data_IF_510743827748
#
_entry.id   IF_510743827748
#
_cell.length_a   1.000
_cell.length_b   1.000
_cell.length_c   1.000
_cell.angle_alpha   90.00
_cell.angle_beta   90.00
_cell.angle_gamma   90.00
#
_symmetry.space_group_name_H-M   'P 1'
#
loop_
_entity.id
_entity.type
_entity.pdbx_description
1 polymer ?
#
# COMPACT_ATOMS: atom_id res chain seq x y z
N UNK A 1 -32.58 -5.01 45.13
CA UNK A 1 -32.64 -5.02 43.67
C UNK A 1 -32.41 -4.15 42.66
N UNK A 2 -31.72 -4.18 41.25
CA UNK A 2 -31.59 -3.18 40.32
C UNK A 2 -30.25 -2.51 40.60
N UNK A 3 -29.16 -2.52 40.28
CA UNK A 3 -27.96 -1.49 39.79
C UNK A 3 -27.94 -2.02 38.15
N UNK A 4 -28.64 -0.93 37.35
CA UNK A 4 -28.45 -1.18 35.96
C UNK A 4 -27.33 -0.95 35.58
N UNK A 5 -26.18 -2.43 35.04
CA UNK A 5 -25.02 -2.04 34.22
C UNK A 5 -24.48 -1.70 33.20
N UNK A 6 -24.28 -0.33 32.96
CA UNK A 6 -24.10 0.18 32.02
C UNK A 6 -22.86 -0.35 31.23
N UNK A 7 -23.10 -1.53 30.69
CA UNK A 7 -22.46 -2.30 29.74
C UNK A 7 -21.98 -0.97 28.54
N UNK A 8 -20.87 -0.56 28.74
CA UNK A 8 -20.40 -0.41 27.55
C UNK A 8 -20.41 -1.11 26.25
N UNK A 9 -20.91 -0.71 24.83
CA UNK A 9 -20.97 -1.60 24.03
C UNK A 9 -19.04 -2.12 23.65
N UNK A 10 -19.29 -3.65 23.30
CA UNK A 10 -18.31 -4.38 23.35
C UNK A 10 -18.51 -3.89 21.93
N UNK A 11 -17.31 -3.38 21.29
CA UNK A 11 -16.88 -2.81 19.55
C UNK A 11 -17.30 -4.16 19.13
N UNK A 12 -18.15 -4.35 17.89
CA UNK A 12 -18.79 -5.29 17.46
C UNK A 12 -17.40 -6.07 16.72
N UNK A 13 -17.74 -6.94 16.89
CA UNK A 13 -16.93 -8.10 15.86
C UNK A 13 -16.99 -7.65 14.40
N UNK A 14 -16.23 -7.29 13.91
CA UNK A 14 -15.62 -7.68 12.36
C UNK A 14 -16.87 -7.13 11.37
N UNK A 15 -16.89 -6.00 11.03
CA UNK A 15 -17.80 -5.44 9.89
C UNK A 15 -16.74 -6.18 8.63
N UNK A 16 -16.98 -7.07 7.35
CA UNK A 16 -16.06 -7.33 6.60
C UNK A 16 -16.07 -6.13 6.36
N UNK A 17 -14.52 -6.14 5.73
CA UNK A 17 -13.89 -4.92 4.65
C UNK A 17 -14.23 -5.03 3.72
N UNK A 18 -14.39 -4.04 2.68
CA UNK A 18 -14.92 -4.15 1.48
C UNK A 18 -14.20 -5.25 0.22
N UNK A 19 -12.78 -5.28 0.83
CA UNK A 19 -12.04 -6.29 -0.31
C UNK A 19 -12.33 -7.95 0.30
N UNK A 20 -13.82 -7.92 1.27
CA UNK A 20 -13.54 -9.61 1.70
C UNK A 20 -14.34 -10.26 0.77
N UNK A 21 -15.43 -10.07 0.25
CA UNK A 21 -16.01 -10.51 -1.04
C UNK A 21 -16.01 -9.75 -2.59
N UNK A 22 -14.70 -9.04 -2.51
CA UNK A 22 -14.57 -8.41 -3.46
C UNK A 22 -13.71 -8.73 -4.85
N UNK A 23 -14.12 -8.72 -6.13
CA UNK A 23 -13.50 -9.25 -7.57
C UNK A 23 -12.37 -8.83 -7.74
N UNK A 24 -11.90 -8.10 -6.99
CA UNK A 24 -10.22 -7.47 -7.37
C UNK A 24 -10.62 -6.56 -8.70
N UNK A 25 -11.32 -5.28 -8.45
CA UNK A 25 -11.43 -4.14 -9.68
C UNK A 25 -10.33 -3.63 -9.23
N UNK A 26 -9.45 -2.93 -8.04
CA UNK A 26 -8.29 -2.39 -7.95
C UNK A 26 -7.14 -2.55 -8.40
N UNK A 27 -6.47 -4.12 -8.83
CA UNK A 27 -5.96 -4.50 -8.99
C UNK A 27 -5.99 -4.95 -10.48
N UNK A 28 -7.27 -5.16 -11.25
CA UNK A 28 -7.36 -4.59 -12.94
C UNK A 28 -7.24 -3.58 -13.45
N UNK A 29 -7.88 -2.30 -12.90
CA UNK A 29 -7.57 -1.35 -13.41
C UNK A 29 -6.33 -0.47 -13.44
N UNK A 30 -5.78 -0.53 -12.12
CA UNK A 30 -4.79 0.38 -11.66
C UNK A 30 -3.42 -0.73 -11.87
N UNK A 31 -2.23 0.33 -12.91
CA UNK A 31 -1.02 -0.36 -12.69
C UNK A 31 -0.57 0.31 -11.14
N UNK A 32 -0.12 -0.67 -10.43
CA UNK A 32 0.66 -0.10 -9.27
C UNK A 32 1.96 0.10 -9.18
N UNK A 33 2.58 1.12 -9.09
CA UNK A 33 3.60 1.90 -9.15
C UNK A 33 4.44 1.21 -7.68
N UNK A 34 6.03 1.07 -7.85
CA UNK A 34 6.76 0.12 -6.97
C UNK A 34 7.68 1.14 -6.61
N UNK A 35 7.93 1.13 -5.45
CA UNK A 35 9.21 1.99 -4.77
C UNK A 35 10.81 0.89 -4.84
N UNK A 36 11.90 1.72 -5.03
CA UNK A 36 12.85 0.39 -4.55
C UNK A 36 12.77 -0.72 -3.52
N UNK A 37 12.38 0.06 -2.56
CA UNK A 37 12.03 -0.71 -0.83
C UNK A 37 11.12 -1.54 -0.94
N UNK A 38 9.60 -1.22 -1.74
CA UNK A 38 8.89 -2.24 -2.72
C UNK A 38 9.71 -3.66 -3.15
N UNK A 39 10.28 -3.24 -3.94
CA UNK A 39 11.44 -4.16 -4.88
C UNK A 39 12.16 -4.99 -4.08
N UNK A 40 12.47 -4.18 -3.40
CA UNK A 40 13.79 -5.26 -1.69
C UNK A 40 12.69 -6.20 -0.94
N UNK A 41 11.98 -5.60 -1.04
CA UNK A 41 10.63 -6.32 0.20
C UNK A 41 10.19 -7.50 -0.62
N UNK A 42 9.95 -7.22 -1.83
CA UNK A 42 9.13 -8.35 -2.84
C UNK A 42 10.31 -9.40 -3.50
N UNK A 43 11.20 -9.25 -3.48
CA UNK A 43 12.35 -10.27 -3.88
C UNK A 43 12.70 -11.10 -2.45
N UNK A 44 13.20 -9.93 -1.82
CA UNK A 44 13.33 -10.73 -0.39
C UNK A 44 12.05 -12.20 0.25
N UNK A 45 11.35 -11.15 0.20
CA UNK A 45 9.69 -11.94 0.95
C UNK A 45 9.08 -13.08 0.15
N UNK A 46 9.23 -12.86 -1.52
CA UNK A 46 8.63 -14.16 -2.79
C UNK A 46 9.80 -15.08 -2.97
N UNK A 47 11.29 -14.14 -2.68
CA UNK A 47 12.33 -15.09 -3.21
C UNK A 47 12.15 -15.31 -4.88
N UNK A 48 11.70 -13.89 -5.51
CA UNK A 48 11.81 -14.07 -6.70
C UNK A 48 12.62 -12.83 -6.87
N UNK A 49 13.43 -12.73 -8.56
CA UNK A 49 13.94 -11.62 -8.64
C UNK A 49 12.90 -10.86 -9.33
N UNK A 50 13.52 -9.49 -9.49
CA UNK A 50 12.76 -8.17 -9.61
C UNK A 50 12.26 -8.33 -11.31
N UNK A 51 12.63 -9.14 -12.42
CA UNK A 51 12.14 -9.34 -13.82
C UNK A 51 10.72 -10.33 -13.47
N UNK A 52 10.22 -11.13 -12.27
CA UNK A 52 9.17 -11.94 -12.52
C UNK A 52 8.38 -11.05 -11.35
N UNK A 53 8.07 -9.56 -11.46
CA UNK A 53 7.15 -8.98 -10.82
C UNK A 53 7.28 -7.27 -11.46
N UNK A 54 8.06 -6.79 -11.79
CA UNK A 54 8.24 -5.35 -12.04
C UNK A 54 8.83 -5.33 -13.60
N UNK A 55 8.01 -4.37 -14.02
CA UNK A 55 8.68 -3.80 -15.45
C UNK A 55 8.22 -2.23 -15.83
N UNK A 56 8.57 -1.28 -16.62
CA UNK A 56 8.55 -0.04 -16.80
C UNK A 56 7.35 -0.22 -17.41
N UNK A 57 6.06 1.03 -17.33
CA UNK A 57 5.16 1.30 -18.03
C UNK A 57 5.31 2.56 -18.57
N UNK A 58 5.30 2.53 -19.79
CA UNK A 58 5.04 3.76 -20.52
C UNK A 58 3.97 4.68 -19.87
N UNK A 59 4.33 5.87 -19.70
CA UNK A 59 3.57 7.07 -19.43
C UNK A 59 3.27 8.57 -19.58
N UNK A 60 3.47 8.76 -20.97
CA UNK A 60 3.84 9.58 -21.50
C UNK A 60 2.74 11.17 -21.49
N UNK A 61 1.90 10.38 -20.39
CA UNK A 61 0.19 11.39 -19.94
C UNK A 61 0.64 11.61 -18.45
N UNK A 62 1.35 11.02 -18.15
CA UNK A 62 1.15 10.99 -16.61
C UNK A 62 -0.03 10.45 -16.04
N UNK A 63 -0.84 9.24 -16.47
CA UNK A 63 -1.66 8.86 -15.97
C UNK A 63 -1.78 7.69 -14.87
N UNK A 64 -0.12 7.40 -14.60
CA UNK A 64 -0.10 6.24 -14.12
C UNK A 64 0.55 6.88 -12.53
N UNK A 65 1.22 7.67 -13.23
CA UNK A 65 2.32 8.64 -12.10
C UNK A 65 1.37 9.46 -11.37
N UNK A 66 0.47 10.06 -11.71
CA UNK A 66 -0.73 10.96 -11.44
C UNK A 66 0.08 11.93 -10.06
N UNK A 67 1.49 12.15 -10.61
CA UNK A 67 2.34 13.20 -9.46
C UNK A 67 2.37 12.34 -8.23
N UNK A 68 2.22 11.41 -8.12
CA UNK A 68 2.57 10.52 -7.13
C UNK A 68 3.82 9.53 -6.63
N UNK A 69 4.21 8.78 -8.23
CA UNK A 69 5.50 8.48 -8.63
C UNK A 69 6.27 9.20 -9.65
N UNK A 70 7.68 8.82 -8.86
CA UNK A 70 8.31 9.30 -10.40
C UNK A 70 8.61 8.65 -11.56
N UNK A 71 8.71 9.84 -12.40
CA UNK A 71 8.91 9.00 -14.19
C UNK A 71 10.80 8.92 -14.30
N UNK A 72 11.15 7.47 -14.77
CA UNK A 72 12.53 7.48 -15.06
C UNK A 72 12.34 7.47 -16.66
N UNK A 73 13.78 7.29 -17.55
CA UNK A 73 14.09 7.39 -18.19
C UNK A 73 14.98 6.53 -18.76
N UNK A 74 15.30 6.02 -19.80
CA UNK A 74 15.80 4.76 -20.05
C UNK A 74 16.81 5.36 -21.09
N UNK A 75 18.15 4.67 -21.84
CA UNK A 75 18.90 4.91 -22.82
C UNK A 75 18.46 4.50 -23.79
N UNK A 76 17.43 3.12 -23.91
CA UNK A 76 16.83 2.60 -25.47
C UNK A 76 15.66 4.02 -25.65
N UNK A 77 14.73 4.50 -24.62
CA UNK A 77 13.75 5.17 -24.71
C UNK A 77 13.87 6.13 -24.16
N UNK A 78 14.90 7.71 -24.30
CA UNK A 78 15.53 8.55 -23.17
C UNK A 78 14.10 9.67 -23.57
N UNK A 79 13.50 9.76 -24.20
CA UNK A 79 12.29 11.02 -24.22
C UNK A 79 10.67 10.28 -23.71
N UNK A 80 10.69 8.62 -23.56
CA UNK A 80 9.22 8.21 -22.96
C UNK A 80 9.58 8.58 -21.26
N UNK A 81 8.54 9.23 -20.70
CA UNK A 81 8.80 8.94 -19.35
C UNK A 81 7.74 7.51 -19.17
N UNK A 82 8.88 6.63 -17.88
CA UNK A 82 8.28 5.70 -17.31
C UNK A 82 8.01 5.17 -15.81
N UNK A 83 7.01 4.75 -15.46
CA UNK A 83 6.73 4.24 -14.20
C UNK A 83 7.18 2.44 -14.12
N UNK A 84 7.40 2.72 -12.90
CA UNK A 84 8.29 1.22 -12.29
C UNK A 84 6.81 0.53 -11.96
N UNK A 85 6.19 -0.46 -12.17
CA UNK A 85 5.07 -1.02 -11.69
C UNK A 85 5.35 -2.42 -11.44
N UNK A 86 4.32 -3.19 -10.81
CA UNK A 86 3.75 -4.61 -10.90
C UNK A 86 3.18 -4.65 -12.66
N UNK A 87 3.80 -6.14 -12.65
CA UNK A 87 3.20 -6.42 -14.11
C UNK A 87 1.59 -6.80 -14.01
N UNK A 88 1.17 -7.20 -15.43
CA UNK A 88 -0.62 -7.50 -15.00
C UNK A 88 0.19 -8.65 -16.21
N UNK A 89 -0.92 -9.32 -16.02
CA UNK A 89 -1.19 -10.71 -16.99
C UNK A 89 -2.58 -11.30 -17.17
N UNK A 90 -3.05 -11.61 -17.86
CA UNK A 90 -4.45 -11.99 -18.59
C UNK A 90 -5.54 -12.46 -17.22
N UNK A 91 -6.89 -12.40 -17.13
CA UNK A 91 -7.45 -12.56 -16.33
C UNK A 91 -7.42 -14.20 -16.44
N UNK A 92 -7.92 -15.57 -15.52
CA UNK A 92 -7.63 -16.43 -15.88
C UNK A 92 -9.81 -17.05 -16.23
N UNK A 93 -10.36 -16.16 -15.21
CA UNK A 93 -12.02 -16.06 -15.23
C UNK A 93 -12.72 -15.19 -16.17
N UNK A 94 -11.84 -13.99 -16.31
CA UNK A 94 -12.66 -13.07 -17.18
C UNK A 94 -11.82 -12.54 -18.19
N UNK A 95 -12.58 -12.89 -19.68
CA UNK A 95 -12.18 -13.10 -20.85
C UNK A 95 -11.79 -11.81 -21.61
N UNK A 96 -10.44 -11.52 -21.72
CA UNK A 96 -10.12 -10.17 -22.42
C UNK A 96 -9.98 -8.85 -21.65
N UNK A 97 -9.53 -9.56 -20.11
CA UNK A 97 -9.10 -8.34 -19.48
C UNK A 97 -7.90 -8.78 -18.35
N UNK A 98 -7.21 -7.74 -18.25
CA UNK A 98 -6.13 -7.84 -17.54
C UNK A 98 -5.87 -7.74 -15.83
N UNK A 99 -5.35 -8.14 -15.00
CA UNK A 99 -4.69 -7.98 -13.55
C UNK A 99 -3.53 -7.87 -13.37
N UNK A 100 -3.08 -7.40 -11.99
CA UNK A 100 -2.13 -7.23 -11.30
C UNK A 100 -1.76 -8.54 -10.80
N UNK A 101 -0.29 -9.29 -11.46
CA UNK A 101 0.10 -10.66 -11.62
C UNK A 101 -0.30 -11.49 -9.98
N UNK A 102 -0.80 -10.61 -8.85
CA UNK A 102 -0.22 -11.66 -7.71
C UNK A 102 -2.21 -11.67 -7.73
N UNK A 103 -3.22 -11.06 -7.66
CA UNK A 103 -4.66 -11.17 -7.98
C UNK A 103 -4.90 -12.86 -8.19
N UNK A 104 -4.88 -13.38 -6.94
CA UNK A 104 -5.63 -14.72 -6.96
C UNK A 104 -7.48 -14.61 -7.41
N UNK A 105 -8.04 -14.97 -8.21
CA UNK A 105 -8.92 -14.98 -8.88
C UNK A 105 -9.85 -16.10 -8.13
N UNK A 106 -10.93 -15.68 -7.65
CA UNK A 106 -11.94 -17.02 -7.95
C UNK A 106 -12.70 -17.52 -9.18
N UNK A 107 -13.08 -18.69 -9.25
CA UNK A 107 -14.19 -18.89 -10.28
C UNK A 107 -15.88 -17.79 -9.67
N UNK A 108 -16.36 -17.70 -11.23
CA UNK A 108 -17.30 -16.93 -10.95
C UNK A 108 -18.76 -17.91 -10.21
N UNK A 109 -19.59 -17.57 -9.69
CA UNK A 109 -20.89 -18.57 -9.47
C UNK A 109 -21.98 -17.86 -9.04
N UNK A 110 -23.05 -18.34 -8.76
CA UNK A 110 -24.61 -17.22 -8.43
C UNK A 110 -24.50 -16.52 -7.69
N UNK A 111 -23.91 -16.32 -6.75
CA UNK A 111 -23.82 -15.05 -5.51
C UNK A 111 -22.36 -13.96 -5.91
N UNK A 112 -21.68 -14.80 -6.68
CA UNK A 112 -20.45 -13.92 -7.31
C UNK A 112 -20.15 -14.19 -8.83
N UNK A 113 -21.38 -13.70 -9.77
CA UNK A 113 -20.81 -13.46 -11.05
C UNK A 113 -19.52 -12.91 -11.58
N UNK A 114 -18.77 -12.02 -10.68
CA UNK A 114 -17.56 -11.84 -11.58
C UNK A 114 -16.31 -12.67 -10.58
N UNK A 115 -16.53 -13.98 -9.30
CA UNK A 115 -15.93 -14.33 -8.76
C UNK A 115 -15.73 -13.65 -7.82
N UNK A 116 -14.98 -14.01 -6.27
CA UNK A 116 -14.26 -13.35 -5.25
C UNK A 116 -12.83 -13.53 -5.93
N UNK A 117 -12.30 -12.28 -5.40
CA UNK A 117 -10.78 -12.24 -5.69
C UNK A 117 -9.59 -11.85 -4.45
N UNK A 118 -8.61 -11.92 -3.95
CA UNK A 118 -7.67 -11.85 -3.02
C UNK A 118 -6.33 -11.51 -3.29
N UNK A 119 -5.96 -10.75 -2.37
CA UNK A 119 -4.03 -10.21 -3.33
C UNK A 119 -3.52 -11.55 -2.41
N UNK A 120 -2.84 -12.03 -3.58
CA UNK A 120 -1.68 -13.39 -2.89
C UNK A 120 -0.29 -12.73 -2.39
N UNK A 121 0.04 -11.50 -2.29
CA UNK A 121 0.89 -11.12 -1.63
C UNK A 121 0.73 -10.38 -0.06
N UNK A 122 -0.73 -10.52 0.78
CA UNK A 122 -1.61 -9.51 1.51
C UNK A 122 -0.58 -8.69 1.94
N UNK A 123 0.20 -9.69 3.12
CA UNK A 123 1.50 -9.31 3.91
C UNK A 123 3.37 -8.65 2.78
N UNK A 124 2.83 -8.64 2.26
CA UNK A 124 4.02 -7.89 1.25
C UNK A 124 3.66 -6.95 0.68
N UNK A 125 2.08 -6.38 0.22
CA UNK A 125 1.28 -5.39 -0.55
C UNK A 125 2.77 -4.01 -0.72
N UNK A 126 2.79 -3.73 -2.01
CA UNK A 126 4.03 -2.61 -1.95
C UNK A 126 3.11 -1.38 -1.65
N UNK A 127 3.82 -0.56 -0.80
CA UNK A 127 3.05 0.94 -0.31
C UNK A 127 1.89 1.14 -0.82
N UNK A 128 1.99 1.57 -2.31
CA UNK A 128 0.42 2.01 -3.06
C UNK A 128 -0.54 1.05 -2.63
N UNK A 129 -0.86 0.17 -2.50
CA UNK A 129 -1.95 -1.24 -2.52
C UNK A 129 -2.01 -0.90 -0.67
N UNK A 130 -1.14 -0.78 0.11
CA UNK A 130 -1.00 -0.61 1.16
C UNK A 130 -1.94 0.52 2.20
N UNK A 131 -1.41 1.79 1.33
CA UNK A 131 -2.40 3.51 1.55
C UNK A 131 -3.33 3.04 1.04
N UNK A 132 -4.04 2.73 -0.40
CA UNK A 132 -4.98 2.75 -0.53
C UNK A 132 -6.34 2.31 0.03
N UNK A 133 -7.64 3.29 0.25
CA UNK A 133 -7.97 4.28 -0.51
C UNK A 133 -7.10 5.67 0.32
N UNK A 134 -6.87 5.55 1.30
CA UNK A 134 -6.38 6.64 2.34
C UNK A 134 -5.01 7.60 1.46
N UNK A 135 -4.98 8.90 1.93
CA UNK A 135 -3.85 9.25 1.40
C UNK A 135 -3.62 10.63 2.49
N UNK A 136 -2.91 11.47 3.40
CA UNK A 136 -2.73 13.16 3.48
C UNK A 136 -3.75 13.64 2.77
N UNK A 137 -4.07 14.91 3.41
CA UNK A 137 -4.46 16.20 2.68
C UNK A 137 -3.13 16.93 1.83
N UNK A 138 -3.75 17.88 1.02
CA UNK A 138 -2.58 19.10 0.78
C UNK A 138 -1.52 19.08 1.53
N UNK A 139 -1.90 19.35 2.94
CA UNK A 139 -0.54 20.00 4.01
C UNK A 139 0.10 18.91 4.43
N UNK A 140 -0.41 17.63 4.73
CA UNK A 140 0.29 16.34 5.03
C UNK A 140 0.09 16.30 6.95
N UNK A 141 -0.73 16.85 6.90
CA UNK A 141 -1.29 16.82 8.10
C UNK A 141 -2.64 15.57 8.76
N UNK A 142 -3.24 15.85 7.90
CA UNK A 142 -4.43 15.04 8.11
C UNK A 142 -4.68 13.50 6.94
N UNK A 143 -4.99 12.49 7.47
CA UNK A 143 -5.11 11.39 7.26
C UNK A 143 -6.85 11.45 6.56
N UNK A 144 -6.94 11.48 5.27
CA UNK A 144 -8.62 11.25 4.31
C UNK A 144 -8.22 10.15 3.78
N UNK A 145 -10.04 9.77 3.67
CA UNK A 145 -10.39 8.44 2.77
C UNK A 145 -10.59 9.32 1.69
N UNK A 146 -10.02 8.96 0.75
CA UNK A 146 -10.53 8.73 -0.47
C UNK A 146 -11.92 8.06 -0.88
N UNK A 147 -12.46 8.70 -1.58
CA UNK A 147 -13.95 8.49 -2.00
C UNK A 147 -13.80 7.75 -3.06
N UNK A 148 -13.61 6.44 -3.49
CA UNK A 148 -13.39 5.62 -4.92
C UNK A 148 -14.78 5.57 -5.48
N UNK A 149 -15.00 6.03 -6.55
CA UNK A 149 -15.66 6.30 -7.98
C UNK A 149 -15.83 4.80 -8.13
N UNK A 150 -16.83 3.90 -8.24
CA UNK A 150 -17.20 2.46 -8.47
C UNK A 150 -16.35 2.59 -9.82
N UNK A 151 -16.67 3.17 -10.85
CA UNK A 151 -16.32 3.22 -12.23
C UNK A 151 -15.09 4.31 -12.34
N UNK A 152 -13.72 4.20 -13.30
CA UNK A 152 -13.57 5.25 -13.61
C UNK A 152 -13.23 6.08 -14.44
N UNK A 153 -13.62 4.94 -15.75
CA UNK A 153 -14.02 5.05 -17.13
C UNK A 153 -15.23 4.44 -17.52
N UNK A 154 -15.71 4.77 -18.79
CA UNK A 154 -17.41 4.24 -19.21
C UNK A 154 -16.94 3.21 -19.79
N UNK A 155 -15.75 2.37 -19.59
CA UNK A 155 -15.70 0.70 -20.09
C UNK A 155 -16.85 0.07 -19.53
N UNK A 156 -17.58 -0.77 -20.88
CA UNK A 156 -18.59 -1.31 -20.03
C UNK A 156 -18.52 -2.45 -19.26
N UNK A 157 -16.96 -2.99 -18.98
CA UNK A 157 -16.67 -4.31 -18.75
C UNK A 157 -16.51 -4.08 -17.05
N UNK A 158 -17.82 -4.78 -15.92
CA UNK A 158 -17.96 -4.94 -15.09
C UNK A 158 -16.59 -5.43 -13.92
N UNK A 159 -15.86 -6.31 -14.52
CA UNK A 159 -14.80 -6.33 -14.24
C UNK A 159 -13.44 -5.23 -13.35
N UNK A 160 -13.51 -3.89 -14.10
CA UNK A 160 -13.11 -3.38 -13.86
C UNK A 160 -13.84 -2.24 -12.51
N UNK A 161 -15.16 -2.62 -12.37
CA UNK A 161 -15.73 -1.86 -11.10
C UNK A 161 -14.66 -1.96 -10.08
N UNK A 162 -15.16 -0.65 -9.53
CA UNK A 162 -13.67 -0.74 -8.01
C UNK A 162 -14.38 -0.89 -6.62
N UNK A 163 -14.63 -0.25 -5.65
CA UNK A 163 -15.06 -1.14 -4.51
C UNK A 163 -16.77 -2.00 -4.74
N UNK A 164 -16.86 -2.67 -4.05
CA UNK A 164 -18.25 -3.18 -4.02
C UNK A 164 -19.56 -2.02 -3.02
N UNK A 165 -18.86 -1.26 -2.06
CA UNK A 165 -19.37 -0.30 -1.37
C UNK A 165 -18.56 0.87 -1.06
N UNK A 166 -18.46 2.20 -0.47
CA UNK A 166 -17.88 3.17 -0.06
C UNK A 166 -16.92 2.76 0.95
N UNK A 167 -16.06 3.23 1.58
CA UNK A 167 -15.24 3.36 2.60
C UNK A 167 -15.44 3.92 3.48
N UNK A 168 -15.58 3.28 4.69
CA UNK A 168 -16.01 4.03 5.78
C UNK A 168 -14.58 4.28 6.96
N UNK A 169 -14.20 5.02 7.89
CA UNK A 169 -13.21 4.94 8.86
C UNK A 169 -13.35 3.88 10.04
N UNK A 170 -14.36 3.69 9.87
CA UNK A 170 -14.25 2.01 10.65
C UNK A 170 -13.49 0.41 10.18
N UNK A 171 -13.29 0.95 8.99
CA UNK A 171 -12.69 -0.03 7.88
C UNK A 171 -11.29 -0.12 7.84
N UNK A 172 -11.16 1.34 8.76
CA UNK A 172 -9.71 1.20 9.12
C UNK A 172 -9.08 1.28 10.47
N UNK A 173 -7.98 0.40 10.70
CA UNK A 173 -7.09 0.89 11.80
C UNK A 173 -6.18 2.14 11.97
N UNK A 174 -6.20 3.39 12.63
CA UNK A 174 -5.56 4.43 12.75
C UNK A 174 -4.41 4.74 12.76
N UNK A 175 -4.13 3.71 13.76
CA UNK A 175 -2.43 3.95 13.61
C UNK A 175 -1.74 2.94 12.46
N UNK A 176 -1.81 1.94 11.73
CA UNK A 176 -1.40 1.17 10.96
C UNK A 176 -1.72 2.07 9.64
N UNK A 177 -2.71 2.63 10.03
CA UNK A 177 -3.00 3.29 8.03
C UNK A 177 -2.10 5.27 8.18
N UNK A 178 -2.08 5.42 9.43
CA UNK A 178 -0.64 6.58 9.71
C UNK A 178 0.45 5.88 9.44
N UNK A 179 0.77 5.11 10.36
CA UNK A 179 2.45 3.96 9.57
C UNK A 179 2.21 3.59 8.33
N UNK A 180 1.74 3.18 7.61
CA UNK A 180 1.73 2.78 6.63
C UNK A 180 1.62 4.11 5.43
N UNK A 181 0.77 5.31 5.46
CA UNK A 181 1.11 6.15 5.29
C UNK A 181 2.20 7.30 4.68
N UNK A 182 3.02 7.53 6.62
CA UNK A 182 3.97 7.89 6.85
C UNK A 182 5.18 7.44 6.00
N UNK A 183 5.47 5.72 5.82
CA UNK A 183 6.44 5.02 5.41
C UNK A 183 6.19 5.28 3.86
N UNK A 184 4.96 5.39 3.14
CA UNK A 184 4.83 5.28 1.85
C UNK A 184 5.19 6.56 1.08
N UNK A 185 4.72 7.64 2.24
CA UNK A 185 5.38 9.38 1.72
C UNK A 185 7.18 9.70 1.98
N UNK A 186 7.62 9.06 2.59
CA UNK A 186 8.82 8.85 3.10
C UNK A 186 10.04 8.38 1.75
N UNK A 187 9.10 7.23 1.76
CA UNK A 187 10.33 6.27 0.59
C UNK A 187 9.28 6.59 -0.45
N UNK A 188 8.44 6.95 -1.04
CA UNK A 188 8.21 7.66 -2.48
C UNK A 188 8.52 8.91 -2.72
N UNK A 189 9.23 10.15 -2.05
CA UNK A 189 10.33 11.10 -1.37
C UNK A 189 11.48 10.77 -1.95
N UNK A 190 12.02 9.41 -1.23
CA UNK A 190 13.26 9.50 -1.50
C UNK A 190 13.23 8.85 -3.09
N UNK A 191 12.11 7.96 -3.47
CA UNK A 191 12.34 7.26 -4.80
C UNK A 191 12.26 8.24 -6.13
N UNK A 192 11.37 9.77 -5.80
CA UNK A 192 11.47 10.67 -6.52
C UNK A 192 12.93 10.95 -6.50
N UNK A 193 14.25 11.66 -5.47
CA UNK A 193 15.64 11.49 -5.85
C UNK A 193 16.08 10.89 -6.54
N UNK A 194 15.99 9.41 -6.13
CA UNK A 194 16.60 8.44 -7.19
C UNK A 194 16.24 8.40 -8.27
N UNK A 195 15.05 8.49 -8.88
CA UNK A 195 14.60 8.86 -10.08
C UNK A 195 15.25 10.39 -10.79
N UNK A 196 15.92 11.55 -10.23
CA UNK A 196 16.36 12.38 -10.25
C UNK A 196 17.75 11.77 -10.49
N UNK A 197 18.35 11.28 -9.93
CA UNK A 197 19.93 11.16 -9.67
C UNK A 197 20.06 10.07 -10.82
N UNK A 198 19.33 8.89 -11.38
CA UNK A 198 18.98 8.23 -13.02
C UNK A 198 18.95 8.96 -14.21
N UNK A 199 17.92 9.74 -13.85
CA UNK A 199 17.85 10.34 -14.83
C UNK A 199 18.88 11.35 -15.44
N UNK A 200 19.72 11.81 -14.93
CA UNK A 200 21.48 12.67 -15.31
C UNK A 200 21.79 11.86 -16.15
N UNK A 201 21.98 10.61 -15.84
CA UNK A 201 22.73 10.04 -16.89
C UNK A 201 21.81 8.35 -16.83
N UNK A 202 20.33 8.70 -17.67
CA UNK A 202 19.62 7.06 -18.34
C UNK A 202 20.68 6.04 -18.65
N UNK A 203 20.84 4.99 -17.99
CA UNK A 203 21.32 3.64 -17.98
C UNK A 203 20.18 3.21 -18.57
N UNK A 204 20.74 1.59 -19.39
CA UNK A 204 20.13 0.70 -20.06
C UNK A 204 19.35 0.04 -18.84
N UNK A 205 17.91 -0.45 -19.49
CA UNK A 205 16.83 -1.07 -18.31
C UNK A 205 17.39 -2.25 -17.45
N UNK A 206 17.94 -3.27 -18.32
CA UNK A 206 18.73 -4.24 -17.80
C UNK A 206 19.49 -4.30 -16.61
N UNK A 207 20.41 -2.90 -16.43
CA UNK A 207 20.93 -2.70 -15.15
C UNK A 207 20.50 -2.05 -14.13
N UNK A 208 18.79 -1.32 -14.49
CA UNK A 208 17.77 -0.74 -13.41
C UNK A 208 18.00 -1.34 -12.07
N UNK A 209 17.68 -2.80 -12.02
CA UNK A 209 17.59 -3.21 -10.61
C UNK A 209 19.01 -3.47 -9.53
N UNK A 210 20.34 -3.42 -10.46
CA UNK A 210 21.62 -3.79 -10.32
C UNK A 210 21.66 -2.25 -9.46
N UNK A 211 21.64 -1.13 -10.08
CA UNK A 211 21.32 0.52 -9.12
C UNK A 211 20.46 0.59 -8.23
N UNK A 212 19.42 0.49 -8.32
CA UNK A 212 18.43 0.17 -6.82
C UNK A 212 19.12 -0.82 -5.81
N UNK A 213 19.66 -1.93 -6.43
CA UNK A 213 20.36 -2.95 -5.63
C UNK A 213 21.13 -1.63 -4.53
N UNK A 214 21.83 -1.75 -5.33
CA UNK A 214 23.69 -0.27 -4.74
C UNK A 214 22.90 0.44 -4.09
N UNK A 215 22.07 1.15 -4.65
CA UNK A 215 21.46 2.27 -4.12
C UNK A 215 20.68 1.87 -2.23
N UNK A 216 19.90 0.81 -2.02
CA UNK A 216 19.32 0.66 -1.11
C UNK A 216 19.81 -0.11 -0.34
N UNK A 217 21.45 -0.84 -0.44
CA UNK A 217 22.34 -2.04 0.26
C UNK A 217 22.64 -0.64 0.84
N UNK A 218 23.21 0.75 0.44
CA UNK A 218 24.05 1.32 1.10
C UNK A 218 23.10 2.12 2.33
N UNK A 219 21.92 2.59 1.87
CA UNK A 219 20.56 3.12 3.18
C UNK A 219 20.43 2.00 4.11
N UNK A 220 20.70 0.66 3.74
CA UNK A 220 20.98 -0.65 5.27
C UNK A 220 21.75 -0.34 5.65
N UNK A 221 22.64 -0.47 5.57
CA UNK A 221 23.94 -0.23 5.68
C UNK A 221 24.26 1.02 7.06
N UNK A 222 24.05 1.90 6.84
CA UNK A 222 23.63 3.16 7.33
C UNK A 222 23.05 2.83 8.47
N UNK A 223 21.57 2.67 8.62
CA UNK A 223 20.89 1.93 10.31
C UNK A 223 21.52 1.33 10.94
N UNK A 224 22.42 0.30 10.44
CA UNK A 224 23.51 -0.62 11.39
C UNK A 224 24.11 0.40 11.98
N UNK A 225 24.81 0.96 10.96
CA UNK A 225 26.22 2.35 12.21
C UNK A 225 25.23 2.74 14.16
N UNK A 226 25.74 1.26 14.63
CA UNK A 226 25.43 1.76 16.01
C UNK A 226 25.23 2.77 16.86
N UNK A 227 24.13 4.27 17.04
CA UNK A 227 24.15 4.76 17.65
C UNK A 227 24.33 4.15 19.02
N UNK A 228 25.92 4.87 19.34
CA UNK A 228 25.72 4.90 20.58
C UNK A 228 25.02 4.32 21.99
N UNK A 229 25.02 4.08 22.74
CA UNK A 229 23.55 3.81 24.01
C UNK A 229 23.39 4.81 24.46
N UNK A 230 23.65 5.99 24.48
CA UNK A 230 23.96 7.25 25.28
C UNK A 230 23.25 8.08 24.94
N UNK A 231 22.91 8.18 23.85
CA UNK A 231 21.59 9.52 23.56
C UNK A 231 20.26 9.19 23.41
N UNK A 232 19.51 8.09 23.87
CA UNK A 232 18.19 7.73 23.22
C UNK A 232 17.45 8.50 24.53
N UNK A 233 16.33 9.64 24.04
CA UNK A 233 15.06 10.12 24.98
C UNK A 233 14.44 9.44 25.99
N UNK A 234 14.77 9.51 27.37
CA UNK A 234 13.90 9.05 28.05
C UNK A 234 12.83 8.34 27.73
N UNK A 235 12.46 7.38 27.02
CA UNK A 235 10.88 6.96 27.41
C UNK A 235 10.04 7.20 28.46
N UNK A 236 8.97 8.24 28.54
CA UNK A 236 8.32 8.89 29.24
C UNK A 236 7.21 7.68 29.29
N UNK A 237 7.00 6.70 29.83
CA UNK A 237 5.63 5.97 29.69
C UNK A 237 4.28 6.55 30.10
N UNK A 238 3.35 6.49 29.18
CA UNK A 238 1.78 7.01 29.77
C UNK A 238 1.99 6.70 31.22
N UNK A 239 1.44 7.51 32.20
CA UNK A 239 1.35 6.68 33.70
C UNK A 239 -0.05 5.96 33.49
N UNK A 240 0.01 4.17 34.29
CA UNK A 240 -0.75 3.26 33.96
C UNK A 240 -2.24 4.48 34.88
N UNK A 241 -2.91 4.05 34.67
CA UNK A 241 -4.23 4.99 34.45
C UNK A 241 -4.60 4.36 36.60
N UNK A 242 -4.45 5.15 37.31
CA UNK A 242 -3.98 5.09 38.53
C UNK A 242 -5.04 3.83 39.35
N UNK A 243 -5.41 3.32 39.53
CA UNK A 243 -6.37 2.36 40.29
C UNK A 243 -6.83 3.04 41.06
N UNK A 244 -7.93 2.86 41.02
CA UNK A 244 -9.05 3.60 41.71
C UNK A 244 -8.68 3.60 43.88
N UNK A 245 -8.01 4.22 44.53
CA UNK A 245 -8.27 3.24 45.70
C UNK A 245 -9.50 3.39 46.31
N UNK A 246 -9.73 2.45 46.18
CA UNK A 246 -11.92 1.66 46.97
C UNK A 246 -11.08 2.35 48.60
N UNK A 247 -12.18 3.61 48.85
CA UNK A 247 -12.18 3.91 50.78
C UNK A 247 -12.44 2.55 51.56
N UNK A 248 -11.29 2.50 52.41
CA UNK A 248 -11.37 1.56 53.45
C UNK A 248 -12.47 2.09 54.15
N UNK A 249 -14.11 1.33 54.51
CA UNK A 249 -14.72 1.90 55.23
C UNK A 249 -14.28 1.42 57.10
N UNK A 250 -13.97 2.53 57.76
CA UNK A 250 -13.83 2.31 59.19
C UNK A 250 -14.89 1.74 59.93
N UNK A 251 -15.10 0.96 60.78
CA UNK A 251 -16.38 0.40 61.91
C UNK A 251 -16.90 1.64 63.05
N UNK A 252 -18.22 0.96 62.87
CA UNK A 252 -18.90 1.33 64.11
C UNK A 252 -19.59 0.32 64.44
#
# INVERSE_FOLDING_TARGET
METAGTELPILGQSDETPCDSCHGGCCRTFVIPLTGADIWKLERDLKKSFWEFACRWEDPHGSIAQKYAPHFHFQDEPKTPFVIGLIQSESTFIPRTTKCQFLREGAPDEEHPLGVARCGIYNSRPSACRVFPTRFDNTGDVVEIVQVPNQLNEDENQAYNLCPRPWEPADFDPVTTMEHLTIAAYEMRFFHKIAQLWNRKPGPWNIFPDFLKIVYSERVMHGEKTLDEELFPTIIKFPAAAESETPSKRAA
#
